data_IF_859413458952
#
_entry.id   IF_859413458952
#
_cell.length_a   1.000
_cell.length_b   1.000
_cell.length_c   1.000
_cell.angle_alpha   90.00
_cell.angle_beta   90.00
_cell.angle_gamma   90.00
#
_symmetry.space_group_name_H-M   'P 1'
#
loop_
_entity.id
_entity.type
_entity.pdbx_description
1 polymer ?
#
# COMPACT_ATOMS: atom_id res chain seq x y z
N UNK A 1 22.68 7.95 -48.48
CA UNK A 1 21.12 8.49 -47.35
C UNK A 1 20.65 7.14 -45.88
N UNK A 2 21.33 8.28 -45.00
CA UNK A 2 22.23 7.40 -43.48
C UNK A 2 20.35 7.61 -42.89
N UNK A 3 19.47 6.94 -42.44
CA UNK A 3 18.46 7.04 -41.49
C UNK A 3 19.05 6.88 -40.03
N UNK A 4 19.27 8.55 -39.57
CA UNK A 4 19.07 8.08 -38.20
C UNK A 4 18.48 8.35 -37.46
N UNK A 5 18.38 7.04 -36.28
CA UNK A 5 17.00 6.96 -35.44
C UNK A 5 17.65 7.42 -34.20
N UNK A 6 16.48 8.76 -33.68
CA UNK A 6 16.57 9.22 -32.90
C UNK A 6 15.98 8.31 -31.59
N UNK A 7 17.48 8.40 -30.82
CA UNK A 7 16.75 7.55 -29.55
C UNK A 7 15.59 8.06 -29.04
N UNK A 8 14.45 7.17 -28.26
CA UNK A 8 13.23 7.74 -27.29
C UNK A 8 14.00 8.24 -26.68
N UNK A 9 13.28 9.66 -26.85
CA UNK A 9 13.42 10.60 -25.24
C UNK A 9 13.07 10.00 -24.08
N UNK A 10 13.98 10.04 -23.18
CA UNK A 10 13.15 9.29 -21.03
C UNK A 10 12.16 10.16 -21.46
N UNK A 11 11.45 9.51 -21.04
CA UNK A 11 9.92 9.91 -20.79
C UNK A 11 9.99 10.21 -19.19
N UNK A 12 10.03 11.18 -18.32
CA UNK A 12 10.57 10.97 -17.14
C UNK A 12 9.45 10.46 -16.30
N UNK A 13 9.55 9.49 -16.01
CA UNK A 13 7.74 8.41 -15.62
C UNK A 13 7.81 9.22 -14.09
N UNK A 14 6.62 9.91 -14.17
CA UNK A 14 5.67 10.40 -12.69
C UNK A 14 5.97 9.27 -11.76
N UNK A 15 6.17 9.76 -10.77
CA UNK A 15 6.31 9.17 -9.46
C UNK A 15 4.93 8.25 -9.12
N UNK A 16 4.37 7.16 -8.81
CA UNK A 16 3.74 6.08 -8.45
C UNK A 16 3.54 6.19 -6.96
N UNK A 17 2.33 7.02 -6.28
CA UNK A 17 1.69 6.23 -4.71
C UNK A 17 1.04 5.27 -4.75
N UNK A 18 1.37 4.57 -4.14
CA UNK A 18 0.59 3.22 -3.40
C UNK A 18 0.67 3.64 -1.67
N UNK A 19 -0.88 3.75 -1.54
CA UNK A 19 -1.58 3.78 -0.15
C UNK A 19 -2.20 2.48 0.53
N UNK A 20 -1.85 1.76 1.58
CA UNK A 20 -1.84 0.71 1.97
C UNK A 20 -3.10 1.04 3.01
N UNK A 21 -4.69 1.23 2.99
CA UNK A 21 -5.67 1.24 3.97
C UNK A 21 -5.68 0.31 4.77
N UNK A 22 -5.58 0.10 5.88
CA UNK A 22 -5.98 -0.54 6.82
C UNK A 22 -7.67 -0.41 7.03
N UNK A 23 -8.76 -1.69 6.80
CA UNK A 23 -9.82 -1.97 6.55
C UNK A 23 -10.53 -2.71 8.02
N UNK A 24 -9.38 -3.47 8.83
CA UNK A 24 -10.05 -4.01 10.03
C UNK A 24 -8.92 -5.07 10.99
N UNK A 25 -9.22 -4.63 12.26
CA UNK A 25 -7.75 -5.22 12.72
C UNK A 25 -8.57 -6.05 13.81
N UNK A 26 -7.62 -7.03 14.11
CA UNK A 26 -7.90 -8.62 14.79
C UNK A 26 -6.87 -8.54 15.93
N UNK A 27 -6.78 -8.01 17.25
CA UNK A 27 -5.97 -8.59 18.51
C UNK A 27 -5.98 -10.17 18.30
N UNK A 28 -4.60 -10.59 18.34
CA UNK A 28 -4.12 -11.82 18.61
C UNK A 28 -4.11 -12.60 19.78
N UNK A 29 -4.49 -14.18 19.89
CA UNK A 29 -5.56 -14.26 21.27
C UNK A 29 -4.31 -13.95 22.73
N UNK A 30 -5.46 -13.27 23.70
CA UNK A 30 -4.81 -13.31 24.81
C UNK A 30 -3.89 -11.42 24.98
N UNK A 31 -4.26 -10.61 23.84
CA UNK A 31 -3.71 -9.57 23.68
C UNK A 31 -4.83 -8.41 23.78
N UNK A 32 -4.21 -6.82 23.89
CA UNK A 32 -5.44 -5.90 24.05
C UNK A 32 -5.87 -5.47 22.99
N UNK A 33 -7.29 -5.57 22.59
CA UNK A 33 -8.19 -4.83 21.72
C UNK A 33 -7.06 -4.02 20.87
N UNK A 34 -7.48 -4.62 19.49
CA UNK A 34 -7.07 -3.48 18.31
C UNK A 34 -7.93 -2.29 17.91
N UNK A 35 -7.46 -0.83 18.20
CA UNK A 35 -8.99 0.01 18.39
C UNK A 35 -8.15 0.49 16.95
N UNK A 36 -7.81 0.67 15.83
CA UNK A 36 -7.96 1.99 14.61
C UNK A 36 -8.58 2.95 15.36
N UNK A 37 -8.30 4.14 15.07
CA UNK A 37 -9.18 5.46 15.61
C UNK A 37 -10.38 6.07 14.68
N UNK A 38 -9.78 5.80 13.35
CA UNK A 38 -11.21 5.23 12.10
C UNK A 38 -11.00 4.57 11.39
N UNK A 39 -11.63 3.82 10.32
CA UNK A 39 -11.87 2.67 9.34
C UNK A 39 -12.09 3.37 7.91
N UNK A 40 -11.28 3.05 7.14
CA UNK A 40 -10.01 2.96 6.49
C UNK A 40 -8.97 3.59 7.16
N UNK A 41 -7.75 3.14 7.57
CA UNK A 41 -6.76 3.38 8.26
C UNK A 41 -5.31 4.02 7.19
N UNK A 42 -4.65 5.27 6.68
CA UNK A 42 -3.83 5.19 5.78
C UNK A 42 -2.56 4.52 7.24
N UNK A 43 -2.37 2.87 6.98
CA UNK A 43 -1.19 2.63 7.54
C UNK A 43 0.37 2.90 7.06
N UNK A 44 0.34 2.57 5.59
CA UNK A 44 1.42 2.62 4.92
C UNK A 44 1.25 3.58 3.51
N UNK A 45 2.77 3.76 2.86
CA UNK A 45 2.33 4.69 1.96
C UNK A 45 3.70 4.35 1.27
N UNK A 46 3.78 3.66 0.02
CA UNK A 46 4.74 3.05 -0.99
C UNK A 46 4.72 4.34 -2.38
N UNK A 47 5.86 4.91 -2.28
CA UNK A 47 6.12 5.64 -4.05
C UNK A 47 7.41 4.98 -4.32
N UNK A 48 6.88 4.76 -5.79
CA UNK A 48 7.76 3.96 -6.77
C UNK A 48 7.42 5.63 -8.05
N UNK A 49 9.23 5.04 -8.66
CA UNK A 49 9.19 6.11 -9.38
C UNK A 49 8.60 5.94 -10.39
N UNK A 50 8.00 5.10 -11.23
CA UNK A 50 7.39 5.18 -12.18
C UNK A 50 6.28 3.49 -12.00
N UNK A 51 5.38 3.48 -13.19
CA UNK A 51 4.54 2.77 -13.24
C UNK A 51 4.82 1.16 -13.52
N UNK A 52 6.19 1.10 -13.67
CA UNK A 52 6.42 -0.48 -13.57
C UNK A 52 8.06 -0.71 -12.92
N UNK A 53 7.90 -0.92 -11.95
CA UNK A 53 8.85 -0.17 -11.17
C UNK A 53 8.81 -2.13 -9.87
N UNK A 54 10.29 -2.48 -9.81
CA UNK A 54 10.30 -3.87 -9.40
C UNK A 54 12.04 -4.02 -8.21
N UNK A 55 11.58 -4.24 -7.30
CA UNK A 55 13.21 -4.43 -5.94
C UNK A 55 12.85 -4.83 -5.00
N UNK A 56 13.89 -4.23 -4.61
CA UNK A 56 14.21 -5.00 -2.83
C UNK A 56 14.71 -4.10 -2.10
N UNK A 57 14.93 -4.32 -0.75
CA UNK A 57 15.70 -3.47 0.32
C UNK A 57 15.85 -4.85 1.07
N UNK A 58 16.56 -5.11 1.67
CA UNK A 58 17.07 -5.49 3.11
C UNK A 58 18.00 -5.64 4.17
N UNK A 59 17.79 -5.28 4.75
CA UNK A 59 18.76 -5.30 6.31
C UNK A 59 18.65 -5.99 7.55
N UNK A 60 19.57 -6.86 7.75
CA UNK A 60 19.66 -7.38 9.28
C UNK A 60 19.40 -7.16 10.53
N UNK A 61 19.63 -5.47 10.68
CA UNK A 61 20.05 -4.72 11.74
C UNK A 61 21.19 -4.99 12.27
N UNK A 62 22.34 -5.60 11.69
CA UNK A 62 23.53 -5.75 11.65
C UNK A 62 24.47 -4.18 11.46
N UNK A 63 24.90 -3.60 12.75
CA UNK A 63 25.48 -2.24 12.73
C UNK A 63 27.09 -2.20 11.62
N UNK A 64 27.38 -3.75 11.53
CA UNK A 64 28.88 -3.78 10.58
C UNK A 64 28.41 -4.11 9.19
N UNK A 65 26.83 -4.05 8.46
CA UNK A 65 26.56 -4.46 7.16
C UNK A 65 25.60 -3.04 7.15
N UNK A 66 26.06 -3.09 6.18
CA UNK A 66 25.27 -1.70 4.94
C UNK A 66 23.93 -2.61 4.69
N UNK A 67 22.51 -1.78 4.66
CA UNK A 67 21.42 -2.22 3.97
C UNK A 67 21.75 -2.57 2.25
N UNK A 68 21.30 -3.69 2.09
CA UNK A 68 21.09 -4.37 0.60
C UNK A 68 19.68 -3.83 -0.49
N UNK A 69 19.90 -2.98 -1.44
CA UNK A 69 18.90 -2.50 -2.64
C UNK A 69 19.42 -3.33 -3.94
N UNK A 70 17.89 -3.52 -4.14
CA UNK A 70 17.96 -4.23 -5.51
C UNK A 70 16.88 -3.17 -6.40
N UNK A 71 17.18 -3.73 -7.66
CA UNK A 71 15.99 -2.97 -8.36
C UNK A 71 15.89 -1.54 -8.36
N UNK A 72 14.39 -0.85 -8.58
CA UNK A 72 14.73 0.54 -8.87
C UNK A 72 14.54 1.41 -7.83
N UNK A 73 14.44 2.41 -7.36
CA UNK A 73 14.17 3.43 -6.19
C UNK A 73 12.63 3.23 -5.75
N UNK A 74 12.53 3.85 -4.52
CA UNK A 74 11.74 3.55 -3.19
C UNK A 74 11.60 4.55 -2.69
N UNK A 75 10.28 4.59 -1.73
CA UNK A 75 9.91 5.85 -0.23
C UNK A 75 8.79 4.66 0.24
N UNK A 76 9.11 4.52 1.03
CA UNK A 76 8.11 3.71 2.46
C UNK A 76 7.95 4.58 3.66
N UNK A 77 6.81 4.79 3.75
CA UNK A 77 6.56 5.44 4.87
C UNK A 77 5.23 4.80 5.84
N UNK A 78 5.28 5.26 7.27
CA UNK A 78 4.11 4.40 7.66
C UNK A 78 3.73 5.47 8.87
N UNK A 79 2.47 5.50 9.00
CA UNK A 79 1.55 5.87 9.82
C UNK A 79 1.38 5.29 11.44
N UNK A 80 1.75 6.11 12.57
CA UNK A 80 1.49 5.97 13.65
C UNK A 80 0.60 6.33 14.49
N UNK A 81 0.09 6.16 15.49
CA UNK A 81 -1.28 6.85 16.67
C UNK A 81 0.25 7.43 17.81
N UNK A 82 0.44 8.36 18.02
CA UNK A 82 1.17 9.19 19.19
C UNK A 82 2.28 9.11 19.51
N UNK A 83 3.20 8.15 18.52
CA UNK A 83 4.55 8.46 18.48
C UNK A 83 5.32 8.81 17.42
N UNK A 84 6.51 9.38 17.66
CA UNK A 84 7.12 9.61 15.82
C UNK A 84 7.28 8.12 15.45
N UNK A 85 6.84 8.52 14.24
CA UNK A 85 6.62 7.50 13.29
C UNK A 85 8.13 6.89 12.78
N UNK A 86 8.18 5.46 12.41
CA UNK A 86 9.34 5.28 12.00
C UNK A 86 9.54 6.09 10.92
N UNK A 87 11.37 6.20 10.60
CA UNK A 87 11.64 7.53 9.78
C UNK A 87 11.19 6.74 8.17
N UNK A 88 11.61 7.17 6.91
CA UNK A 88 10.63 7.08 5.36
C UNK A 88 11.97 6.17 5.26
N UNK A 89 11.77 4.87 4.96
CA UNK A 89 12.41 3.76 4.17
C UNK A 89 12.90 3.97 2.69
N UNK A 90 14.22 4.87 2.58
CA UNK A 90 14.40 5.10 1.49
C UNK A 90 15.63 3.80 1.01
N UNK A 91 16.20 3.74 -0.33
CA UNK A 91 17.37 3.40 -1.14
C UNK A 91 18.74 4.09 -0.38
N UNK A 92 18.80 5.44 0.06
CA UNK A 92 19.53 5.54 1.06
C UNK A 92 19.74 5.96 2.66
N UNK A 93 19.14 5.02 2.95
CA UNK A 93 18.73 4.48 4.60
C UNK A 93 20.10 4.24 5.01
N UNK A 94 20.92 4.69 6.05
CA UNK A 94 22.19 4.04 6.32
C UNK A 94 22.42 3.00 6.96
N UNK A 95 20.96 2.56 7.46
CA UNK A 95 21.09 1.94 8.66
C UNK A 95 20.67 2.30 9.96
N UNK A 96 19.69 2.26 11.32
CA UNK A 96 20.26 2.87 12.50
C UNK A 96 21.12 1.88 13.67
N UNK A 97 22.17 2.76 13.82
CA UNK A 97 23.12 1.45 14.65
C UNK A 97 22.40 1.39 16.02
N UNK A 98 21.69 1.87 16.45
CA UNK A 98 21.18 2.03 18.01
C UNK A 98 19.25 1.84 17.72
N UNK A 99 19.14 0.58 18.28
CA UNK A 99 17.51 -0.29 18.62
C UNK A 99 17.39 -0.20 20.26
N UNK A 100 17.63 1.66 20.82
CA UNK A 100 18.04 1.72 21.75
C UNK A 100 16.46 2.92 22.64
N UNK A 101 16.17 3.25 20.88
CA UNK A 101 14.93 4.14 20.86
C UNK A 101 13.76 4.32 20.18
N UNK A 102 12.62 4.75 20.62
CA UNK A 102 11.78 5.16 20.10
C UNK A 102 11.69 5.78 18.77
N UNK A 103 11.40 5.37 17.38
CA UNK A 103 11.01 5.58 16.23
C UNK A 103 12.59 5.19 15.66
N UNK A 104 13.41 4.14 15.75
CA UNK A 104 14.76 3.59 15.51
C UNK A 104 13.91 2.26 14.77
N UNK A 105 14.13 2.47 12.81
CA UNK A 105 14.46 1.18 12.84
C UNK A 105 15.20 -0.05 12.82
N UNK A 106 14.71 -0.83 12.56
CA UNK A 106 16.23 -2.14 13.62
C UNK A 106 15.98 -3.24 12.56
N UNK A 107 15.56 -3.76 11.81
CA UNK A 107 15.36 -4.57 10.56
C UNK A 107 14.50 -4.00 9.19
N UNK A 108 15.05 -4.91 8.12
CA UNK A 108 13.81 -4.49 7.14
C UNK A 108 13.94 -5.56 6.18
N UNK A 109 13.03 -5.82 5.35
CA UNK A 109 13.10 -6.85 4.14
C UNK A 109 11.63 -6.05 3.63
N UNK A 110 12.48 -5.60 2.51
CA UNK A 110 11.04 -4.85 1.75
C UNK A 110 11.05 -5.64 0.41
N UNK A 111 9.91 -6.18 -0.38
CA UNK A 111 9.91 -6.40 -1.79
C UNK A 111 8.87 -5.79 -2.45
N UNK A 112 8.92 -5.68 -3.92
CA UNK A 112 7.33 -4.78 -4.57
C UNK A 112 8.12 -5.42 -6.68
N UNK A 113 6.65 -5.26 -6.90
CA UNK A 113 6.44 -5.35 -7.73
C UNK A 113 5.36 -4.88 -8.16
N UNK A 114 5.30 -3.99 -9.46
CA UNK A 114 4.72 -3.01 -9.85
C UNK A 114 4.71 -3.21 -11.65
N UNK A 115 3.19 -3.59 -12.65
CA UNK A 115 3.86 -3.29 -13.66
C UNK A 115 2.25 -2.89 -14.35
N UNK A 116 2.56 -1.75 -15.25
CA UNK A 116 1.48 -0.93 -15.59
C UNK A 116 0.64 -0.25 -14.71
N UNK A 117 0.97 0.46 -13.83
CA UNK A 117 0.21 0.76 -12.39
C UNK A 117 -0.79 -0.13 -11.97
N UNK A 118 -0.12 -1.41 -11.97
CA UNK A 118 -0.84 -1.88 -10.80
C UNK A 118 -0.01 -3.15 -10.26
N UNK A 119 -0.01 -3.00 -8.53
CA UNK A 119 0.79 -3.81 -7.74
C UNK A 119 0.58 -5.13 -8.14
N UNK A 120 1.39 -5.76 -8.54
CA UNK A 120 1.33 -7.43 -8.48
C UNK A 120 1.78 -8.08 -7.17
N UNK A 121 2.91 -7.56 -6.48
CA UNK A 121 3.21 -8.06 -5.36
C UNK A 121 3.93 -7.21 -4.62
N UNK A 122 3.97 -7.09 -3.55
CA UNK A 122 4.43 -6.47 -2.35
C UNK A 122 4.47 -6.98 -1.03
N UNK A 123 5.65 -6.44 -0.35
CA UNK A 123 5.73 -7.50 0.87
C UNK A 123 6.89 -6.78 1.70
N UNK A 124 6.38 -5.75 2.92
CA UNK A 124 6.91 -5.40 3.88
C UNK A 124 7.07 -5.71 5.67
N UNK A 125 8.47 -6.15 5.62
CA UNK A 125 8.30 -6.71 6.91
C UNK A 125 9.76 -5.42 7.21
N UNK A 126 8.78 -4.74 8.53
CA UNK A 126 10.04 -3.80 9.17
C UNK A 126 9.95 -4.08 10.73
N UNK A 127 11.30 -3.83 11.53
CA UNK A 127 11.39 -4.42 12.90
C UNK A 127 11.70 -2.88 12.97
N UNK A 128 10.61 -2.22 14.19
CA UNK A 128 11.53 -0.95 14.70
C UNK A 128 11.61 -1.00 16.20
N UNK A 129 12.13 -0.32 16.90
CA UNK A 129 12.18 -0.43 18.56
C UNK A 129 10.82 -0.84 19.15
N UNK A 130 10.86 -1.86 19.65
CA UNK A 130 9.40 -2.02 20.16
C UNK A 130 8.20 -2.22 19.47
N UNK A 131 8.47 -2.07 17.87
CA UNK A 131 7.16 -2.06 17.06
C UNK A 131 7.85 -3.54 16.05
N UNK A 132 6.97 -4.17 15.71
CA UNK A 132 6.92 -4.90 14.13
C UNK A 132 5.89 -4.65 13.25
N UNK A 133 6.11 -4.46 12.26
CA UNK A 133 4.80 -4.49 10.91
C UNK A 133 5.54 -5.36 10.06
N UNK A 134 4.11 -6.28 9.59
CA UNK A 134 4.71 -6.99 8.28
C UNK A 134 3.29 -6.86 7.45
N UNK A 135 3.31 -6.41 6.21
CA UNK A 135 1.99 -5.90 5.54
C UNK A 135 2.47 -6.73 3.91
N UNK A 136 1.75 -6.99 3.23
CA UNK A 136 1.45 -7.83 1.85
C UNK A 136 0.44 -7.02 1.43
N UNK A 137 0.12 -7.55 0.17
CA UNK A 137 -1.06 -7.07 -0.68
C UNK A 137 -2.93 -6.69 0.27
N UNK A 138 -2.53 -7.69 1.30
CA UNK A 138 -3.99 -7.85 1.84
C UNK A 138 -4.28 -7.54 3.25
N UNK A 139 -2.99 -7.22 3.91
CA UNK A 139 -3.14 -7.41 5.15
C UNK A 139 -1.52 -8.09 5.68
N UNK A 140 -1.66 -7.89 7.16
CA UNK A 140 -0.52 -9.06 8.00
C UNK A 140 -0.63 -8.48 9.42
N UNK A 141 0.32 -8.67 9.73
CA UNK A 141 0.43 -8.58 11.12
C UNK A 141 1.18 -7.05 11.74
N UNK A 142 0.91 -6.98 12.80
CA UNK A 142 1.35 -5.87 13.64
C UNK A 142 1.46 -6.15 15.22
N UNK A 143 3.06 -6.39 15.44
CA UNK A 143 3.78 -5.99 16.53
C UNK A 143 3.95 -4.87 17.15
N UNK A 144 2.93 -4.03 18.51
CA UNK A 144 3.25 -2.95 18.93
C UNK A 144 3.63 -3.02 20.08
N UNK A 145 4.80 -2.49 20.84
CA UNK A 145 3.99 -2.12 21.91
C UNK A 145 3.91 -0.55 22.35
N UNK A 146 3.50 0.21 21.39
CA UNK A 146 3.01 1.32 21.28
C UNK A 146 1.42 1.61 20.37
N UNK A 147 1.08 2.31 19.33
CA UNK A 147 -0.38 2.46 18.91
C UNK A 147 0.38 2.27 17.38
N UNK A 148 0.87 1.24 16.93
CA UNK A 148 0.65 1.12 15.40
C UNK A 148 -0.84 0.31 14.94
N UNK A 149 -0.88 1.26 13.73
CA UNK A 149 -2.28 0.51 13.17
C UNK A 149 -3.60 0.51 13.58
N UNK A 150 -3.46 0.58 15.88
CA UNK A 150 -4.63 0.84 16.58
C UNK A 150 -4.02 -0.78 17.30
N UNK A 151 -3.37 -1.37 16.70
CA UNK A 151 -2.33 -2.12 17.63
C UNK A 151 -1.72 -2.02 18.76
N UNK A 152 -2.45 -1.86 19.84
CA UNK A 152 -1.81 -1.32 21.43
C UNK A 152 -1.22 -2.25 22.13
N UNK A 153 0.30 -2.17 22.83
CA UNK A 153 0.82 -3.15 23.67
C UNK A 153 0.49 -4.62 23.18
N UNK A 154 0.29 -5.50 22.00
CA UNK A 154 0.18 -6.31 21.14
C UNK A 154 0.31 -6.74 20.43
N UNK A 155 0.01 -8.19 19.49
CA UNK A 155 -0.11 -8.37 18.16
C UNK A 155 -1.43 -8.32 17.55
N UNK A 156 -1.69 -7.66 16.70
CA UNK A 156 -2.36 -7.53 16.20
C UNK A 156 -2.41 -8.27 14.34
N UNK A 157 -3.61 -9.11 14.06
CA UNK A 157 -3.72 -9.09 12.08
C UNK A 157 -4.37 -7.69 11.73
N UNK A 158 -3.65 -7.55 10.68
CA UNK A 158 -4.43 -6.74 10.26
C UNK A 158 -5.11 -6.66 8.52
N UNK A 159 -5.99 -6.25 8.11
CA UNK A 159 -6.83 -6.09 7.03
C UNK A 159 -6.50 -5.13 6.13
N UNK A 160 -6.50 -5.12 5.15
CA UNK A 160 -6.61 -4.08 4.36
C UNK A 160 -6.22 -4.11 2.71
N UNK A 161 -6.06 -3.02 1.99
CA UNK A 161 -5.51 -3.16 0.53
C UNK A 161 -5.14 -2.11 0.04
N UNK A 162 -3.88 -2.28 -0.93
CA UNK A 162 -3.01 -0.99 -1.90
C UNK A 162 -4.01 -0.04 -2.68
N UNK A 163 -3.92 1.12 -2.69
CA UNK A 163 -4.48 1.83 -3.68
C UNK A 163 -3.70 2.77 -4.21
N UNK A 164 -3.49 2.57 -5.64
CA UNK A 164 -2.96 3.32 -6.18
C UNK A 164 -3.46 5.35 -6.36
N UNK A 165 -2.35 6.27 -6.70
CA UNK A 165 -2.97 7.56 -6.70
C UNK A 165 -3.37 7.91 -8.44
N UNK A 166 -3.00 6.47 -9.42
CA UNK A 166 -3.54 6.85 -10.52
C UNK A 166 -4.57 6.93 -10.60
N UNK A 167 -5.50 7.80 -11.58
CA UNK A 167 -6.73 7.63 -11.96
C UNK A 167 -6.63 7.03 -12.86
N UNK A 168 -6.75 5.32 -12.62
CA UNK A 168 -7.04 4.31 -13.98
C UNK A 168 -8.19 4.29 -14.18
N UNK A 169 -9.11 4.88 -14.77
CA UNK A 169 -10.79 4.87 -14.86
C UNK A 169 -10.54 3.12 -15.09
N UNK A 170 -11.55 3.00 -14.26
CA UNK A 170 -12.25 1.54 -13.93
C UNK A 170 -12.61 1.07 -15.31
N UNK A 171 -11.80 0.11 -16.00
CA UNK A 171 -12.19 -0.49 -16.78
C UNK A 171 -13.21 -1.06 -17.06
N UNK A 172 -14.11 -1.90 -16.35
CA UNK A 172 -14.92 -2.60 -15.89
C UNK A 172 -16.41 -2.14 -15.35
N UNK A 173 -16.62 -1.53 -14.10
CA UNK A 173 -17.38 -1.16 -12.96
C UNK A 173 -18.20 -0.09 -13.77
N UNK A 174 -17.90 1.08 -14.68
CA UNK A 174 -18.63 1.84 -15.89
C UNK A 174 -18.90 1.41 -16.29
N UNK A 175 -18.69 0.40 -17.21
CA UNK A 175 -18.97 -0.44 -18.38
C UNK A 175 -20.52 -1.64 -17.49
N UNK A 176 -20.23 -1.86 -16.76
CA UNK A 176 -21.12 -3.19 -15.79
C UNK A 176 -22.31 -1.92 -15.54
N UNK A 177 -21.99 -0.88 -15.27
CA UNK A 177 -23.10 0.39 -14.83
C UNK A 177 -23.81 0.52 -15.74
N UNK A 178 -23.29 0.88 -17.31
CA UNK A 178 -23.78 1.67 -18.13
C UNK A 178 -24.92 0.50 -18.94
N UNK A 179 -23.95 -1.00 -18.88
CA UNK A 179 -25.20 -2.26 -19.58
C UNK A 179 -26.08 -2.24 -18.58
N UNK A 180 -26.01 -2.40 -17.52
CA UNK A 180 -26.91 -2.82 -16.53
C UNK A 180 -28.28 -1.68 -16.70
N UNK A 181 -27.47 -0.18 -17.01
CA UNK A 181 -29.06 1.02 -16.49
C UNK A 181 -29.34 0.71 -18.54
N UNK A 182 -28.65 0.35 -19.65
CA UNK A 182 -29.50 0.09 -20.62
C UNK A 182 -30.51 -1.55 -20.78
N UNK A 183 -29.56 -2.27 -19.85
CA UNK A 183 -30.63 -3.59 -20.03
C UNK A 183 -32.04 -3.06 -19.06
N UNK A 184 -32.27 -2.35 -17.75
CA UNK A 184 -33.11 -1.97 -17.25
C UNK A 184 -34.41 -0.78 -17.92
N UNK A 185 -33.50 -0.20 -18.89
CA UNK A 185 -33.83 0.59 -19.56
C UNK A 185 -35.04 0.33 -21.03
N UNK A 186 -34.06 -0.97 -21.77
CA UNK A 186 -34.80 -1.60 -22.59
C UNK A 186 -35.99 -3.15 -22.23
N UNK A 187 -35.40 -3.74 -20.74
CA UNK A 187 -36.56 -4.29 -19.88
C UNK A 187 -37.77 -3.57 -19.57
N UNK A 188 -37.80 -2.32 -19.72
CA UNK A 188 -39.05 -1.71 -18.83
C UNK A 188 -40.15 -1.69 -19.79
N UNK A 189 -41.26 -2.12 -19.49
CA UNK A 189 -42.64 -2.38 -20.40
C UNK A 189 -43.29 -1.19 -20.62
N UNK A 190 -43.19 -0.93 -21.85
CA UNK A 190 -43.79 0.57 -22.22
C UNK A 190 -45.42 0.21 -21.63
N UNK A 191 -45.53 0.86 -20.44
CA UNK A 191 -47.14 0.89 -19.98
C UNK A 191 -47.86 1.64 -21.36
N UNK A 192 -48.34 1.13 -21.54
CA UNK A 192 -49.52 1.06 -22.72
C UNK A 192 -50.98 1.43 -22.18
N UNK A 193 -51.23 2.68 -21.93
CA UNK A 193 -51.94 3.46 -21.10
C UNK A 193 -53.47 2.81 -21.53
N UNK A 194 -54.14 1.76 -21.39
CA UNK A 194 -55.61 1.71 -21.55
C UNK A 194 -55.96 3.00 -21.07
N UNK A 195 -56.94 3.68 -22.30
CA UNK A 195 -57.90 4.48 -21.92
C UNK A 195 -59.10 3.71 -21.93
N UNK A 196 -59.99 3.53 -21.16
CA UNK A 196 -60.77 2.71 -21.56
C UNK A 196 -62.03 3.43 -20.76
N UNK A 197 -62.54 4.11 -21.78
CA UNK A 197 -63.98 4.59 -20.53
C UNK A 197 -64.90 4.21 -21.20
N UNK A 198 -66.20 4.49 -20.08
CA UNK A 198 -67.62 3.70 -20.74
C UNK A 198 -68.14 5.28 -20.85
#
# INVERSE_FOLDING_TARGET
MAITFAAPLAVDAAPVTWDFYETGCVAVAGGYPCTPPNLPFLLATLVLPDVTSSGSARWSGDPAAAPVYTGTDFALSFQTMGHPGLPTLTQSFPGDHDCGGGGSICSFDVSWNEVGGRLLAVAVSVLGFSDELHVDLTGGYIGSDDIYGGCALSQCRVSGFWQSDLAVPEPISVLMLMTGILAAWLASPLQKNRILSP
#
